data_IF_049001304575
#
_entry.id   IF_049001304575
#
_cell.length_a   1.000
_cell.length_b   1.000
_cell.length_c   1.000
_cell.angle_alpha   90.00
_cell.angle_beta   90.00
_cell.angle_gamma   90.00
#
_symmetry.space_group_name_H-M   'P 1'
#
loop_
_entity.id
_entity.type
_entity.pdbx_description
1 polymer ?
#
# COMPACT_ATOMS: atom_id res chain seq x y z
N UNK A 1 -1.46 21.79 15.53
CA UNK A 1 -0.27 20.31 15.91
C UNK A 1 0.67 20.82 16.78
N UNK A 2 0.05 20.08 17.58
CA UNK A 2 0.75 20.36 19.04
C UNK A 2 1.90 18.68 19.47
N UNK A 3 2.91 19.29 19.28
CA UNK A 3 4.20 18.99 19.90
C UNK A 3 4.30 17.32 19.09
N UNK A 4 5.14 17.06 18.10
CA UNK A 4 6.07 16.31 18.04
C UNK A 4 6.82 15.97 18.62
N UNK A 5 7.23 14.96 20.16
CA UNK A 5 8.99 15.17 20.89
C UNK A 5 9.56 15.46 19.53
N UNK A 6 10.16 16.14 20.10
CA UNK A 6 11.79 16.38 19.67
C UNK A 6 12.73 15.22 19.55
N UNK A 7 12.69 14.02 20.64
CA UNK A 7 13.50 12.85 20.40
C UNK A 7 12.07 12.17 20.32
N UNK A 8 12.35 11.11 19.66
CA UNK A 8 11.71 9.72 19.43
C UNK A 8 11.79 9.02 20.44
N UNK A 9 10.75 8.15 21.16
CA UNK A 9 10.11 7.58 21.78
C UNK A 9 11.20 6.38 21.59
N UNK A 10 11.92 5.96 22.88
CA UNK A 10 12.38 4.27 22.47
C UNK A 10 11.73 3.36 22.92
N UNK A 11 11.77 2.20 21.94
CA UNK A 11 10.80 1.02 21.95
C UNK A 11 11.56 0.17 23.32
N UNK A 12 10.62 -0.30 23.98
CA UNK A 12 11.00 -0.72 25.33
C UNK A 12 11.86 -2.17 25.27
N UNK A 13 12.98 -2.39 26.51
CA UNK A 13 13.51 -3.44 25.79
C UNK A 13 13.02 -4.94 26.84
N UNK A 14 11.93 -4.46 27.80
CA UNK A 14 11.47 -5.30 28.37
C UNK A 14 9.82 -5.41 28.63
N UNK A 15 8.94 -6.53 28.34
CA UNK A 15 7.41 -6.31 28.94
C UNK A 15 6.46 -6.18 27.34
N UNK A 16 7.86 -6.57 26.58
CA UNK A 16 6.60 -6.65 25.20
C UNK A 16 7.10 -7.58 24.39
N UNK A 17 6.04 -8.06 23.06
CA UNK A 17 6.25 -9.02 22.27
C UNK A 17 6.54 -8.73 20.79
N UNK A 18 7.15 -8.94 20.18
CA UNK A 18 7.16 -8.37 18.62
C UNK A 18 6.81 -9.99 17.53
N UNK A 19 5.91 -9.61 16.82
CA UNK A 19 5.19 -10.89 15.75
C UNK A 19 5.50 -10.45 14.73
N UNK A 20 5.81 -11.20 13.41
CA UNK A 20 5.38 -10.50 11.88
C UNK A 20 3.92 -10.81 12.04
N UNK A 21 3.74 -9.79 11.39
CA UNK A 21 2.30 -9.77 10.63
C UNK A 21 1.99 -9.35 9.52
N UNK A 22 2.78 -8.95 9.04
CA UNK A 22 2.80 -8.98 7.54
C UNK A 22 4.09 -8.51 6.72
N UNK A 23 4.26 -9.07 5.67
CA UNK A 23 5.29 -8.37 4.71
C UNK A 23 5.10 -7.83 3.19
N UNK A 24 5.97 -6.86 2.74
CA UNK A 24 5.84 -5.93 2.07
C UNK A 24 7.49 -6.52 1.00
N UNK A 25 7.36 -5.38 -0.46
CA UNK A 25 8.57 -5.75 -1.11
C UNK A 25 9.70 -4.91 -0.34
N UNK A 26 9.08 -4.22 0.74
CA UNK A 26 10.30 -2.85 1.37
C UNK A 26 10.98 -2.59 2.43
N UNK A 27 9.30 -3.39 3.36
CA UNK A 27 9.37 -3.75 4.58
C UNK A 27 8.13 -4.60 5.30
N UNK A 28 8.42 -4.95 6.92
CA UNK A 28 8.08 -6.27 7.54
C UNK A 28 7.40 -5.00 8.22
N UNK A 29 5.94 -5.50 8.57
CA UNK A 29 5.14 -5.28 9.56
C UNK A 29 5.13 -6.37 10.49
N UNK A 30 5.05 -5.66 12.11
CA UNK A 30 4.84 -6.51 12.91
C UNK A 30 3.70 -5.91 14.58
N UNK A 31 3.07 -7.00 14.88
CA UNK A 31 2.41 -6.41 15.65
C UNK A 31 3.81 -6.21 17.15
N UNK A 32 2.76 -5.26 18.21
CA UNK A 32 3.59 -5.11 19.14
C UNK A 32 2.61 -5.50 20.58
N UNK A 33 2.54 -6.28 21.17
CA UNK A 33 2.05 -6.60 22.41
C UNK A 33 2.55 -6.35 23.26
N UNK A 34 2.14 -5.84 24.86
CA UNK A 34 2.19 -5.37 25.89
C UNK A 34 2.10 -6.22 27.02
N UNK A 35 3.13 -7.01 27.85
CA UNK A 35 3.09 -8.11 28.57
C UNK A 35 1.91 -7.46 30.01
N UNK A 36 0.82 -8.03 30.10
CA UNK A 36 -0.23 -7.98 31.13
C UNK A 36 0.32 -7.88 32.73
N UNK A 37 1.68 -9.01 32.33
CA UNK A 37 2.02 -9.29 34.21
C UNK A 37 2.83 -8.61 34.85
N UNK A 38 3.82 -8.15 33.94
CA UNK A 38 4.08 -6.63 34.29
C UNK A 38 3.95 -5.42 34.72
N UNK A 39 2.08 -5.43 34.94
CA UNK A 39 1.47 -3.99 35.41
C UNK A 39 1.34 -4.82 36.93
N UNK A 40 1.69 -6.08 37.40
CA UNK A 40 1.05 -6.53 38.47
C UNK A 40 2.24 -6.37 39.91
N UNK A 41 3.64 -6.56 39.08
CA UNK A 41 4.48 -6.81 40.51
C UNK A 41 5.82 -5.48 40.12
N UNK A 42 5.56 -4.05 40.49
CA UNK A 42 6.38 -2.88 40.53
C UNK A 42 6.13 -2.23 42.04
N UNK A 43 7.05 -2.29 43.25
CA UNK A 43 8.04 -1.59 44.02
C UNK A 43 8.41 -0.87 43.16
N UNK A 44 7.71 0.65 43.13
CA UNK A 44 9.18 1.83 43.11
C UNK A 44 10.29 1.72 41.90
N UNK A 45 9.98 1.58 41.16
CA UNK A 45 11.13 2.64 40.34
C UNK A 45 10.81 3.50 39.62
N UNK A 46 11.69 4.75 39.18
CA UNK A 46 11.14 6.06 39.19
C UNK A 46 10.60 6.34 37.56
N UNK A 47 11.11 4.68 36.32
CA UNK A 47 11.13 5.02 35.08
C UNK A 47 10.25 4.53 34.81
N UNK A 48 8.65 4.84 35.18
CA UNK A 48 7.28 4.11 34.63
C UNK A 48 7.40 5.01 33.21
N UNK A 49 8.04 4.38 32.32
CA UNK A 49 7.86 4.82 31.00
C UNK A 49 6.65 4.54 30.47
N UNK A 50 5.39 5.65 30.22
CA UNK A 50 4.09 4.86 30.21
C UNK A 50 4.25 4.33 28.64
N UNK A 51 3.90 3.56 28.40
CA UNK A 51 3.50 2.54 27.15
C UNK A 51 2.36 3.12 26.29
N UNK A 52 1.65 4.38 26.73
CA UNK A 52 -0.03 4.39 25.94
C UNK A 52 0.90 4.30 24.33
N UNK A 53 1.63 5.01 24.44
CA UNK A 53 2.26 5.46 22.99
C UNK A 53 2.46 4.28 22.44
N UNK A 54 2.11 2.84 22.43
CA UNK A 54 2.69 1.72 21.15
C UNK A 54 1.02 1.48 21.16
N UNK A 55 0.13 1.81 22.08
CA UNK A 55 -1.32 1.72 22.17
C UNK A 55 -2.29 1.82 20.82
N UNK A 56 -2.48 0.80 19.68
CA UNK A 56 -3.03 1.32 18.62
C UNK A 56 -1.97 1.13 17.57
N UNK A 57 -0.88 0.65 17.68
CA UNK A 57 0.45 0.62 16.84
C UNK A 57 0.88 -0.42 16.36
N UNK A 58 1.72 -0.60 15.30
CA UNK A 58 2.24 -1.57 14.59
C UNK A 58 3.75 -1.18 14.23
N UNK A 59 4.75 -1.91 14.55
CA UNK A 59 6.15 -1.74 14.09
C UNK A 59 6.19 -1.71 12.56
N UNK A 60 6.73 -1.24 12.10
CA UNK A 60 7.31 -1.09 10.87
C UNK A 60 8.78 -1.00 10.59
N UNK A 61 9.51 -2.10 10.00
CA UNK A 61 10.80 -1.95 9.62
C UNK A 61 11.18 -2.10 8.60
N UNK A 62 12.31 -1.39 7.68
CA UNK A 62 12.93 -1.32 7.12
C UNK A 62 13.75 -2.86 5.93
N UNK A 63 13.60 -3.37 5.00
CA UNK A 63 14.32 -4.54 4.28
C UNK A 63 15.45 -3.83 3.61
N UNK A 64 16.56 -4.55 3.66
CA UNK A 64 17.57 -4.40 3.15
C UNK A 64 17.87 -4.68 1.94
N UNK A 65 17.28 -3.77 0.78
CA UNK A 65 16.60 -3.28 -0.51
C UNK A 65 17.46 -2.41 -0.88
N UNK A 66 18.38 -2.25 -2.36
CA UNK A 66 19.12 -1.16 -2.81
C UNK A 66 18.13 0.61 -2.92
N UNK A 67 16.32 -0.39 -3.22
CA UNK A 67 15.79 1.50 -3.75
C UNK A 67 15.27 1.76 -2.26
N UNK A 68 15.37 1.47 -1.20
CA UNK A 68 15.21 2.08 0.27
C UNK A 68 16.19 2.91 0.63
N UNK A 69 15.69 3.64 1.15
CA UNK A 69 16.49 5.14 1.90
C UNK A 69 16.61 4.51 4.05
N UNK A 70 17.61 5.07 4.38
CA UNK A 70 17.02 4.54 5.78
C UNK A 70 15.80 5.34 6.70
N UNK A 71 15.35 4.33 7.76
CA UNK A 71 13.92 4.73 8.25
C UNK A 71 13.65 5.93 8.73
N UNK A 72 14.74 7.13 8.95
CA UNK A 72 14.85 8.28 9.53
C UNK A 72 14.61 9.31 8.54
N UNK A 73 15.37 9.19 7.48
CA UNK A 73 15.41 9.67 5.95
C UNK A 73 13.94 9.85 5.91
N UNK A 74 13.29 8.30 5.39
CA UNK A 74 12.36 7.98 4.62
C UNK A 74 10.74 8.95 5.43
N UNK A 75 11.45 9.04 7.07
CA UNK A 75 10.39 9.71 7.34
C UNK A 75 10.35 11.23 7.54
N UNK A 76 11.53 11.63 7.59
CA UNK A 76 11.68 13.31 6.91
C UNK A 76 10.88 13.75 6.26
N UNK A 77 11.25 12.91 4.87
CA UNK A 77 10.82 13.22 3.69
C UNK A 77 9.31 12.83 3.71
N UNK A 78 8.62 11.86 4.55
CA UNK A 78 7.50 11.79 4.44
C UNK A 78 6.69 13.05 5.37
N UNK A 79 7.26 13.36 6.65
CA UNK A 79 6.97 14.60 7.23
C UNK A 79 6.90 15.90 6.17
N UNK A 80 8.22 15.98 5.60
CA UNK A 80 8.15 17.24 4.14
C UNK A 80 6.70 17.37 3.49
N UNK A 81 6.71 16.48 2.41
CA UNK A 81 6.40 16.33 1.59
C UNK A 81 4.94 15.47 1.45
N UNK A 82 4.48 14.63 2.59
CA UNK A 82 3.17 13.95 2.50
C UNK A 82 2.11 14.38 3.19
N UNK A 83 2.56 14.38 4.39
CA UNK A 83 1.87 14.67 5.60
C UNK A 83 0.90 15.61 5.39
N UNK A 84 1.45 17.65 5.41
CA UNK A 84 1.33 18.49 4.86
C UNK A 84 -0.52 17.98 3.72
N UNK A 85 -0.35 16.99 2.42
CA UNK A 85 -0.77 16.94 1.86
C UNK A 85 -2.53 16.15 2.28
N UNK A 86 -2.53 15.84 3.29
CA UNK A 86 -3.65 15.28 3.83
C UNK A 86 -4.06 15.69 5.64
N UNK A 87 -5.18 15.28 5.90
CA UNK A 87 -5.72 15.53 7.36
C UNK A 87 -5.39 14.09 8.00
N UNK A 88 -4.66 14.27 9.02
CA UNK A 88 -4.39 13.19 9.63
C UNK A 88 -5.10 11.96 9.66
N UNK A 89 -6.48 11.78 9.64
CA UNK A 89 -7.42 11.33 9.96
C UNK A 89 -7.77 9.82 8.22
N UNK A 90 -6.67 10.93 6.83
CA UNK A 90 -6.93 10.57 5.85
C UNK A 90 -5.78 9.36 5.42
N UNK A 91 -4.60 9.63 6.29
CA UNK A 91 -3.19 8.57 6.57
C UNK A 91 -3.06 7.82 7.48
N UNK A 92 -2.24 6.70 7.49
CA UNK A 92 -1.70 5.92 8.33
C UNK A 92 -0.45 6.69 8.97
N UNK A 93 -0.76 7.31 10.13
CA UNK A 93 0.32 8.34 11.05
C UNK A 93 1.33 6.56 10.90
N UNK A 94 2.83 8.09 10.97
CA UNK A 94 3.55 7.40 10.68
C UNK A 94 4.82 7.91 12.46
N UNK A 95 5.20 7.75 13.26
CA UNK A 95 6.04 7.91 14.09
C UNK A 95 7.62 7.33 14.26
N UNK A 96 8.67 8.23 14.09
CA UNK A 96 9.67 7.59 14.51
C UNK A 96 10.29 7.08 15.35
N UNK A 97 10.59 5.80 16.20
CA UNK A 97 10.75 5.53 17.26
C UNK A 97 12.38 4.81 17.41
N UNK A 98 12.98 4.72 18.28
CA UNK A 98 14.41 4.45 18.46
C UNK A 98 14.41 3.28 19.03
N UNK A 99 15.21 2.42 18.08
CA UNK A 99 15.43 0.68 18.30
C UNK A 99 17.03 -0.13 18.31
N UNK A 100 17.46 0.93 18.03
CA UNK A 100 19.50 1.06 18.26
C UNK A 100 19.62 0.13 19.58
N UNK A 101 19.54 0.97 21.00
CA UNK A 101 19.53 -0.04 22.09
C UNK A 101 19.51 -1.40 22.20
N UNK A 102 18.35 -1.96 21.23
CA UNK A 102 17.79 -2.55 21.61
C UNK A 102 18.47 -3.98 20.68
N UNK A 103 19.15 -4.34 19.76
CA UNK A 103 19.64 -5.25 19.15
C UNK A 103 19.18 -5.80 18.78
N UNK A 104 17.54 -5.62 18.36
CA UNK A 104 16.41 -6.33 17.78
C UNK A 104 16.36 -6.75 16.56
N UNK A 105 17.30 -6.48 15.37
CA UNK A 105 17.39 -6.69 14.67
C UNK A 105 17.85 -8.09 13.92
N UNK A 106 18.91 -8.46 14.56
CA UNK A 106 19.15 -9.71 14.35
C UNK A 106 18.52 -11.02 15.12
N UNK A 107 17.94 -10.44 15.72
CA UNK A 107 16.66 -11.70 16.75
C UNK A 107 15.74 -11.63 15.25
N UNK A 108 14.97 -10.44 15.00
CA UNK A 108 13.87 -10.80 13.97
C UNK A 108 14.46 -11.22 12.94
N UNK A 109 15.86 -10.74 12.41
CA UNK A 109 16.22 -11.94 11.22
C UNK A 109 16.21 -13.41 11.33
N UNK A 110 16.58 -13.66 12.46
CA UNK A 110 16.41 -15.11 12.91
C UNK A 110 14.85 -15.78 12.63
N UNK A 111 14.56 -15.03 13.12
CA UNK A 111 13.61 -15.19 13.19
C UNK A 111 12.69 -15.20 11.52
N UNK A 112 12.87 -14.44 10.43
CA UNK A 112 12.38 -14.40 9.04
C UNK A 112 13.22 -14.95 8.60
N UNK A 113 13.96 -16.08 8.74
CA UNK A 113 15.12 -17.30 8.33
C UNK A 113 14.29 -18.02 8.58
N UNK A 114 13.86 -18.69 9.63
CA UNK A 114 12.56 -19.42 9.98
C UNK A 114 11.33 -20.04 9.39
N UNK A 115 10.77 -18.55 8.54
CA UNK A 115 9.83 -18.42 7.60
C UNK A 115 10.25 -18.89 6.50
N UNK A 116 11.51 -18.58 6.52
CA UNK A 116 12.16 -19.45 4.66
C UNK A 116 12.60 -20.33 4.41
N UNK A 117 12.42 -21.34 5.69
CA UNK A 117 13.02 -22.56 5.02
C UNK A 117 11.59 -23.39 6.37
N UNK A 118 10.14 -23.88 6.15
CA UNK A 118 9.87 -24.65 7.02
C UNK A 118 10.75 -25.93 6.43
N UNK A 119 10.98 -26.57 7.32
CA UNK A 119 11.88 -27.89 7.18
C UNK A 119 11.34 -28.72 6.16
N UNK A 120 12.10 -29.63 5.45
CA UNK A 120 11.96 -30.34 4.27
C UNK A 120 10.93 -31.53 4.61
N UNK A 121 9.66 -31.00 3.97
CA UNK A 121 9.13 -32.22 3.96
C UNK A 121 8.77 -32.66 2.35
N UNK A 122 9.54 -33.52 2.17
CA UNK A 122 9.48 -34.37 1.00
C UNK A 122 7.57 -34.67 0.57
N UNK A 123 7.39 -34.13 -0.50
CA UNK A 123 6.24 -34.14 -1.40
C UNK A 123 5.64 -33.30 -1.82
N UNK A 124 5.75 -32.67 -2.69
CA UNK A 124 4.82 -31.71 -3.92
C UNK A 124 4.63 -30.26 -3.55
N UNK A 125 5.29 -29.40 -3.76
CA UNK A 125 5.36 -27.80 -3.28
C UNK A 125 3.91 -27.23 -4.16
N UNK A 126 2.96 -27.69 -3.69
CA UNK A 126 1.50 -27.15 -4.06
C UNK A 126 0.68 -26.96 -3.34
N UNK A 127 0.83 -27.27 -1.69
CA UNK A 127 0.15 -27.70 -0.99
C UNK A 127 0.72 -25.62 -0.07
N UNK A 128 -0.87 -24.56 0.12
CA UNK A 128 -0.39 -23.62 0.72
C UNK A 128 -0.85 -24.15 2.10
N UNK A 129 0.29 -22.76 3.23
CA UNK A 129 0.31 -23.28 4.41
C UNK A 129 -1.32 -23.42 4.81
N UNK A 130 -0.90 -24.04 6.49
CA UNK A 130 -2.08 -24.05 7.11
C UNK A 130 -3.02 -23.22 7.83
N UNK A 131 -3.96 -22.29 7.41
CA UNK A 131 -4.71 -21.22 7.62
C UNK A 131 -4.26 -20.74 9.03
N UNK A 132 -3.39 -19.86 8.99
CA UNK A 132 -3.04 -18.98 10.54
C UNK A 132 -1.54 -19.05 10.77
N UNK A 133 -0.75 -19.17 10.17
CA UNK A 133 0.63 -19.15 10.10
C UNK A 133 1.23 -18.38 8.55
N UNK A 134 2.22 -17.67 9.17
CA UNK A 134 3.06 -16.56 8.37
C UNK A 134 3.61 -17.45 7.41
N UNK A 135 4.24 -16.99 6.19
CA UNK A 135 5.13 -17.43 5.72
C UNK A 135 5.09 -17.14 4.17
N UNK A 136 6.46 -16.83 4.53
CA UNK A 136 7.18 -15.72 3.61
C UNK A 136 7.12 -16.43 1.69
N UNK A 137 6.39 -15.63 0.64
CA UNK A 137 6.31 -15.65 -0.43
C UNK A 137 7.98 -16.22 -0.90
N UNK A 138 8.23 -16.94 -2.02
CA UNK A 138 9.09 -17.12 -3.26
C UNK A 138 9.76 -15.24 -3.27
N UNK A 139 8.85 -14.72 -3.83
CA UNK A 139 9.09 -13.47 -3.89
C UNK A 139 9.91 -12.37 -2.86
N UNK A 140 9.97 -12.96 -1.69
CA UNK A 140 9.92 -12.13 -0.49
C UNK A 140 11.09 -12.83 0.33
N UNK A 141 10.90 -14.23 -0.11
CA UNK A 141 12.36 -14.95 0.44
C UNK A 141 13.91 -14.91 0.22
N UNK A 142 15.00 -14.48 1.03
CA UNK A 142 15.87 -14.14 1.03
C UNK A 142 16.32 -12.73 1.20
N UNK A 143 15.12 -11.97 1.37
CA UNK A 143 15.69 -10.30 1.72
C UNK A 143 16.07 -10.60 3.72
N UNK A 144 16.20 -9.57 3.82
CA UNK A 144 16.15 -8.97 5.27
C UNK A 144 16.08 -8.17 6.02
N UNK A 145 16.07 -7.69 7.42
CA UNK A 145 15.65 -6.21 7.70
C UNK A 145 17.18 -5.53 7.67
N UNK A 146 16.94 -4.29 7.30
CA UNK A 146 18.86 -3.74 7.12
C UNK A 146 18.84 -3.22 8.73
N UNK A 147 20.08 -3.05 8.97
CA UNK A 147 20.79 -2.71 9.97
C UNK A 147 20.13 -1.10 9.76
N UNK A 148 19.45 -0.66 10.61
CA UNK A 148 19.15 1.05 11.10
C UNK A 148 18.58 0.86 12.51
N UNK A 149 19.05 2.05 13.13
CA UNK A 149 18.62 2.54 14.33
C UNK A 149 17.22 3.16 14.84
N UNK A 150 16.84 3.33 13.42
CA UNK A 150 14.82 3.48 14.16
C UNK A 150 14.41 2.39 13.58
N UNK A 151 13.16 2.47 13.59
CA UNK A 151 11.97 1.95 13.06
C UNK A 151 10.39 2.69 13.55
N UNK A 152 9.44 2.55 12.86
CA UNK A 152 7.97 3.52 12.35
C UNK A 152 7.01 2.63 13.50
N UNK A 153 6.42 3.30 14.41
CA UNK A 153 4.94 3.35 14.65
C UNK A 153 4.39 3.90 13.79
N UNK A 154 3.13 2.79 13.13
CA UNK A 154 2.59 2.96 12.35
C UNK A 154 1.22 2.86 12.86
N UNK A 155 -0.28 3.73 12.25
CA UNK A 155 -1.71 3.53 12.96
C UNK A 155 -1.84 2.11 13.03
N UNK A 156 -2.73 1.49 13.76
CA UNK A 156 -2.68 -0.11 13.20
C UNK A 156 -4.66 0.01 12.91
N UNK A 157 -4.31 -0.26 11.34
CA UNK A 157 -5.42 -0.28 10.63
C UNK A 157 -5.85 -2.18 10.56
N UNK A 158 -5.78 -3.03 11.25
CA UNK A 158 -6.14 -4.57 11.29
C UNK A 158 -7.71 -4.17 11.82
N UNK A 159 -8.39 -5.59 11.56
CA UNK A 159 -9.96 -5.65 12.30
C UNK A 159 -9.71 -5.78 13.43
N UNK A 160 -10.74 -4.78 14.20
CA UNK A 160 -10.60 -5.19 15.80
C UNK A 160 -11.72 -6.73 16.06
N UNK A 161 -11.45 -7.74 16.29
CA UNK A 161 -12.19 -8.67 16.52
C UNK A 161 -13.20 -8.86 17.28
N UNK A 162 -12.80 -8.29 18.52
CA UNK A 162 -14.02 -7.68 19.61
C UNK A 162 -15.37 -7.04 18.77
N UNK A 163 -15.16 -6.29 18.16
CA UNK A 163 -15.80 -5.61 16.97
C UNK A 163 -16.57 -6.02 16.04
N UNK A 164 -16.25 -7.33 15.62
CA UNK A 164 -16.21 -7.84 14.24
C UNK A 164 -16.20 -7.14 12.87
N UNK A 165 -15.17 -6.54 12.98
CA UNK A 165 -15.08 -5.46 11.72
C UNK A 165 -13.94 -6.30 10.66
N UNK A 166 -13.95 -5.77 9.66
CA UNK A 166 -13.08 -6.39 8.62
C UNK A 166 -12.59 -4.92 7.81
N UNK A 167 -11.31 -5.59 7.28
CA UNK A 167 -10.63 -4.74 6.91
C UNK A 167 -10.28 -4.76 5.39
N UNK A 168 -10.42 -4.19 4.58
CA UNK A 168 -10.03 -4.42 2.97
C UNK A 168 -8.98 -3.14 2.95
N UNK A 169 -8.01 -3.68 1.74
CA UNK A 169 -6.76 -3.38 1.36
C UNK A 169 -6.86 -2.96 0.19
N UNK A 170 -6.82 -2.17 -0.72
CA UNK A 170 -6.45 -1.74 -2.05
C UNK A 170 -5.29 -1.13 -2.13
N UNK A 171 -5.09 -0.72 -3.90
CA UNK A 171 -3.86 0.08 -4.28
C UNK A 171 -4.78 1.19 -5.49
N UNK A 172 -4.84 2.56 -5.00
CA UNK A 172 -5.99 3.13 -6.18
C UNK A 172 -5.47 3.43 -7.50
N UNK A 173 -4.34 3.53 -7.32
CA UNK A 173 -3.11 3.37 -8.59
C UNK A 173 -3.60 4.98 -9.01
N UNK A 174 -3.55 4.98 -10.72
CA UNK A 174 -3.75 5.89 -11.25
C UNK A 174 -4.61 6.91 -11.62
N UNK A 175 -6.01 7.21 -10.34
CA UNK A 175 -6.75 8.24 -10.51
C UNK A 175 -6.96 9.26 -11.95
N UNK A 176 -5.99 9.89 -12.31
CA UNK A 176 -5.93 10.44 -13.41
C UNK A 176 -5.11 9.94 -14.68
N UNK A 177 -5.47 9.91 -16.25
CA UNK A 177 -5.12 10.04 -16.99
C UNK A 177 -3.35 10.25 -17.35
N UNK A 178 -2.63 9.39 -17.78
CA UNK A 178 -1.42 9.98 -18.19
C UNK A 178 -0.84 11.03 -19.01
N UNK A 179 0.24 12.00 -18.65
CA UNK A 179 0.37 13.10 -19.01
C UNK A 179 0.67 12.98 -20.33
N UNK A 180 0.95 11.74 -20.39
CA UNK A 180 1.68 11.01 -21.84
C UNK A 180 0.98 10.24 -22.81
N UNK A 181 -0.84 10.42 -22.39
CA UNK A 181 -1.81 9.53 -22.96
C UNK A 181 -1.98 9.97 -24.33
N UNK A 182 -1.80 9.26 -25.26
CA UNK A 182 -2.19 9.37 -26.83
C UNK A 182 -3.41 10.04 -26.61
N UNK A 183 -4.04 10.57 -27.95
CA UNK A 183 -5.24 11.22 -28.29
C UNK A 183 -6.17 9.81 -28.95
N UNK A 184 -5.89 9.26 -29.03
CA UNK A 184 -6.52 7.61 -29.21
C UNK A 184 -6.78 6.97 -28.42
N UNK A 185 -6.01 6.93 -26.73
CA UNK A 185 -6.30 6.02 -25.91
C UNK A 185 -7.83 5.78 -25.44
N UNK A 186 -7.76 4.06 -25.66
CA UNK A 186 -8.62 3.33 -24.94
C UNK A 186 -8.83 3.07 -23.37
N UNK A 187 -7.61 2.39 -22.95
CA UNK A 187 -6.95 2.45 -21.77
C UNK A 187 -6.87 3.51 -21.21
N UNK A 188 -6.48 3.21 -19.75
CA UNK A 188 -5.79 4.35 -18.55
C UNK A 188 -4.47 3.77 -18.40
N UNK A 189 -3.44 4.13 -17.74
CA UNK A 189 -2.14 3.66 -17.50
C UNK A 189 -2.38 2.16 -17.44
N UNK A 190 -3.21 2.36 -15.94
CA UNK A 190 -2.95 1.06 -15.28
C UNK A 190 -3.77 -0.13 -16.40
N UNK A 191 -4.93 -0.01 -17.06
CA UNK A 191 -5.04 -0.63 -17.94
C UNK A 191 -4.31 -0.84 -19.17
N UNK A 192 -3.68 -0.20 -19.29
CA UNK A 192 -2.70 -0.47 -20.66
C UNK A 192 -1.69 -1.09 -19.88
N UNK A 193 -1.34 -1.24 -18.65
CA UNK A 193 -0.12 -1.84 -18.03
C UNK A 193 -0.60 -3.43 -17.47
N UNK A 194 -1.79 -3.55 -17.34
CA UNK A 194 -2.24 -4.85 -16.79
C UNK A 194 -2.61 -5.92 -18.22
N UNK A 195 -3.25 -5.31 -19.52
CA UNK A 195 -3.01 -5.86 -20.49
C UNK A 195 -1.79 -6.01 -21.17
N UNK A 196 -0.65 -5.79 -21.13
CA UNK A 196 1.03 -5.63 -21.28
C UNK A 196 1.05 -6.87 -20.17
N UNK A 197 0.88 -7.24 -19.12
CA UNK A 197 1.38 -8.12 -18.54
C UNK A 197 0.40 -9.76 -18.95
N UNK A 198 -0.66 -9.43 -19.00
CA UNK A 198 -1.57 -10.54 -19.23
C UNK A 198 -0.91 -11.05 -20.54
N UNK A 199 -0.75 -10.48 -21.10
CA UNK A 199 -0.49 -10.43 -22.79
C UNK A 199 1.16 -11.44 -22.78
N UNK A 200 2.07 -10.68 -21.68
CA UNK A 200 3.44 -12.06 -21.62
C UNK A 200 3.03 -12.86 -20.52
N UNK A 201 2.07 -13.31 -19.71
CA UNK A 201 1.97 -14.23 -18.92
C UNK A 201 3.17 -13.78 -17.64
N UNK A 202 3.23 -12.16 -17.61
CA UNK A 202 3.59 -11.93 -15.81
C UNK A 202 2.83 -11.63 -14.81
N UNK A 203 1.17 -11.84 -15.66
CA UNK A 203 0.49 -12.01 -14.15
C UNK A 203 0.59 -13.40 -13.34
N UNK A 204 0.22 -13.68 -12.12
CA UNK A 204 0.18 -14.66 -11.38
C UNK A 204 -0.74 -15.70 -11.74
N UNK A 205 -0.77 -16.92 -12.18
CA UNK A 205 -2.19 -17.42 -13.00
C UNK A 205 -3.14 -18.04 -11.89
N UNK A 206 -3.21 -17.07 -10.10
CA UNK A 206 -4.11 -16.86 -9.34
C UNK A 206 -4.93 -15.28 -9.19
N UNK A 207 -4.61 -14.62 -10.37
CA UNK A 207 -5.35 -13.55 -10.32
C UNK A 207 -6.22 -14.03 -11.64
N UNK A 208 -7.52 -14.05 -11.48
CA UNK A 208 -8.48 -14.49 -13.22
C UNK A 208 -8.33 -12.67 -13.69
N UNK A 209 -8.06 -13.15 -15.45
CA UNK A 209 -8.35 -12.32 -16.02
C UNK A 209 -9.13 -11.15 -15.63
N UNK A 210 -10.11 -11.45 -14.87
CA UNK A 210 -11.02 -10.41 -14.48
C UNK A 210 -10.81 -9.90 -12.82
N UNK A 211 -9.54 -9.30 -12.50
CA UNK A 211 -9.25 -9.20 -11.11
C UNK A 211 -8.18 -7.75 -11.13
N UNK A 212 -8.50 -7.34 -12.24
CA UNK A 212 -7.88 -5.99 -12.63
C UNK A 212 -9.12 -4.66 -12.23
N UNK A 213 -8.75 -4.35 -11.53
CA UNK A 213 -9.90 -2.58 -11.60
C UNK A 213 -8.88 -1.04 -12.79
N UNK A 214 -10.33 -0.90 -13.24
CA UNK A 214 -9.92 0.07 -13.79
C UNK A 214 -10.02 1.71 -12.58
N UNK A 215 -8.74 2.13 -12.50
CA UNK A 215 -8.45 3.65 -11.27
C UNK A 215 -9.67 4.52 -11.48
N UNK A 216 -10.11 4.68 -12.77
CA UNK A 216 -10.82 5.72 -13.13
C UNK A 216 -12.28 5.33 -13.11
N UNK A 217 -12.63 4.88 -13.00
CA UNK A 217 -13.84 4.21 -12.54
C UNK A 217 -14.42 4.58 -10.56
N UNK A 218 -13.17 4.41 -10.20
CA UNK A 218 -13.15 5.38 -8.54
C UNK A 218 -13.47 6.84 -8.27
N UNK A 219 -13.28 7.26 -9.23
CA UNK A 219 -13.26 9.01 -9.34
C UNK A 219 -14.07 9.26 -10.41
N UNK A 220 -14.52 8.46 -11.07
CA UNK A 220 -15.73 8.85 -12.23
C UNK A 220 -16.67 10.06 -12.23
N UNK A 221 -16.81 10.66 -13.10
CA UNK A 221 -17.71 12.36 -12.58
C UNK A 221 -18.84 12.14 -13.77
N UNK A 222 -19.29 10.89 -14.16
CA UNK A 222 -20.42 10.93 -15.31
C UNK A 222 -21.81 11.34 -14.37
N UNK A 223 -22.55 12.38 -15.12
CA UNK A 223 -23.53 12.15 -14.30
C UNK A 223 -24.64 11.58 -13.77
N UNK A 224 -24.82 9.89 -14.96
CA UNK A 224 -25.77 8.83 -14.60
C UNK A 224 -24.97 7.95 -14.44
N UNK A 225 -23.84 7.37 -14.84
CA UNK A 225 -23.32 6.29 -14.67
C UNK A 225 -22.34 6.00 -14.05
N UNK A 226 -21.66 7.78 -12.91
CA UNK A 226 -20.49 7.41 -11.83
C UNK A 226 -20.75 6.62 -11.17
N UNK A 227 -22.04 6.08 -10.33
CA UNK A 227 -22.56 4.88 -9.61
C UNK A 227 -22.55 3.65 -9.82
N UNK A 228 -22.74 3.42 -11.36
CA UNK A 228 -22.91 1.95 -11.42
C UNK A 228 -20.80 1.94 -11.75
N UNK A 229 -20.12 2.97 -12.01
CA UNK A 229 -18.69 2.47 -11.76
C UNK A 229 -18.35 2.49 -10.33
N UNK A 230 -18.75 3.16 -9.72
CA UNK A 230 -18.67 2.91 -8.22
C UNK A 230 -18.92 1.59 -7.26
N UNK A 231 -20.18 1.03 -8.32
CA UNK A 231 -20.41 -0.29 -7.76
C UNK A 231 -19.30 -1.14 -8.53
N UNK A 232 -19.43 -1.00 -9.27
CA UNK A 232 -18.25 -1.65 -10.22
C UNK A 232 -17.40 -2.21 -9.46
N UNK A 233 -16.73 -1.04 -9.27
CA UNK A 233 -15.35 -1.00 -8.18
C UNK A 233 -15.33 -1.39 -6.74
N UNK A 234 -16.52 -1.32 -5.98
CA UNK A 234 -16.76 -1.89 -4.51
C UNK A 234 -16.81 -3.02 -5.09
N UNK A 235 -17.77 -3.77 -5.60
CA UNK A 235 -17.30 -5.55 -6.14
C UNK A 235 -16.39 -5.88 -6.46
N UNK A 236 -15.40 -5.17 -7.13
CA UNK A 236 -14.37 -5.82 -7.49
C UNK A 236 -13.14 -5.56 -6.12
N UNK A 237 -13.04 -4.53 -5.72
CA UNK A 237 -12.05 -4.58 -3.75
C UNK A 237 -12.96 -5.58 -3.14
N UNK A 238 -14.48 -5.68 -2.72
CA UNK A 238 -14.54 -6.57 -2.18
C UNK A 238 -15.20 -7.94 -2.54
N UNK A 239 -14.73 -8.65 -3.82
CA UNK A 239 -14.85 -9.59 -4.80
C UNK A 239 -16.28 -10.21 -4.32
N UNK A 240 -17.17 -9.41 -4.20
CA UNK A 240 -19.13 -9.81 -4.38
C UNK A 240 -19.61 -9.28 -4.56
N UNK A 241 -21.06 -9.76 -5.16
CA UNK A 241 -21.82 -9.35 -6.16
C UNK A 241 -22.40 -8.14 -5.70
N UNK A 242 -22.45 -7.24 -6.44
CA UNK A 242 -23.02 -5.78 -6.50
C UNK A 242 -24.35 -5.90 -5.39
N UNK A 243 -25.49 -6.61 -5.19
CA UNK A 243 -26.47 -6.57 -4.46
C UNK A 243 -26.08 -6.81 -3.05
N UNK A 244 -24.71 -6.94 -2.78
CA UNK A 244 -24.19 -7.22 -1.42
C UNK A 244 -24.53 -5.86 -0.49
N UNK A 245 -24.99 -6.22 0.40
CA UNK A 245 -25.02 -4.65 1.26
C UNK A 245 -23.74 -4.00 1.58
N UNK A 246 -22.57 -4.57 1.90
CA UNK A 246 -21.01 -4.40 1.84
C UNK A 246 -20.71 -3.56 0.43
N UNK A 247 -20.51 -4.26 -0.71
CA UNK A 247 -20.67 -3.22 -1.61
C UNK A 247 -21.17 -2.28 -1.96
N UNK A 248 -22.58 -2.13 -1.18
CA UNK A 248 -23.61 -0.91 -1.59
C UNK A 248 -22.62 0.03 -0.51
N UNK A 249 -22.82 -0.35 0.89
CA UNK A 249 -21.99 0.56 1.38
C UNK A 249 -20.69 1.44 1.10
N UNK A 250 -20.11 0.45 0.31
CA UNK A 250 -18.89 0.85 -0.09
C UNK A 250 -18.81 1.68 -1.56
N UNK A 251 -19.86 1.72 -2.22
CA UNK A 251 -19.97 2.27 -3.54
C UNK A 251 -20.34 3.60 -2.82
N UNK A 252 -21.35 3.64 -1.91
CA UNK A 252 -21.95 4.89 -1.17
C UNK A 252 -20.89 5.93 -0.83
N UNK A 253 -20.24 5.03 0.15
CA UNK A 253 -18.93 6.26 0.70
C UNK A 253 -17.95 6.42 -0.13
N UNK A 254 -17.74 5.72 -1.13
CA UNK A 254 -16.78 6.07 -2.94
C UNK A 254 -17.14 7.33 -3.29
N UNK A 255 -18.39 6.98 -3.56
CA UNK A 255 -19.36 8.62 -4.12
C UNK A 255 -19.22 9.62 -3.29
N UNK A 256 -19.78 9.48 -1.81
CA UNK A 256 -19.78 10.76 -0.65
C UNK A 256 -17.98 11.15 -0.27
N UNK A 257 -17.16 10.12 -0.38
CA UNK A 257 -16.45 10.62 0.55
C UNK A 257 -15.07 11.39 -0.53
N UNK A 258 -14.62 12.63 0.07
CA UNK A 258 -13.79 13.53 -1.14
C UNK A 258 -12.31 12.72 -0.87
N UNK A 259 -11.72 11.53 -0.30
CA UNK A 259 -10.46 11.45 0.04
C UNK A 259 -9.99 10.73 -1.73
N UNK A 260 -10.47 9.69 -2.19
CA UNK A 260 -9.79 9.17 -3.55
C UNK A 260 -10.39 10.50 -4.80
N UNK A 261 -11.17 11.68 -4.70
CA UNK A 261 -11.71 12.88 -5.68
C UNK A 261 -9.73 13.80 -5.04
N UNK A 262 -9.63 14.00 -3.67
CA UNK A 262 -8.46 14.78 -3.48
C UNK A 262 -7.18 13.80 -3.99
N UNK A 263 -7.23 12.49 -3.60
CA UNK A 263 -5.89 11.75 -4.03
C UNK A 263 -5.72 11.90 -5.43
N UNK A 264 -6.44 12.15 -6.52
CA UNK A 264 -6.68 11.91 -7.57
C UNK A 264 -6.24 13.61 -8.11
N UNK A 265 -6.90 14.54 -7.46
CA UNK A 265 -6.42 15.80 -7.67
C UNK A 265 -4.80 16.31 -7.20
N UNK A 266 -4.34 15.91 -6.56
CA UNK A 266 -3.09 15.66 -5.95
C UNK A 266 -2.10 15.01 -6.87
N UNK A 267 -2.45 13.30 -7.61
CA UNK A 267 -1.85 13.12 -8.34
C UNK A 267 -1.52 13.86 -9.88
N UNK A 268 -2.29 14.55 -9.56
CA UNK A 268 -2.57 15.42 -11.28
C UNK A 268 -1.45 16.79 -10.83
N UNK A 269 -1.59 17.38 -9.50
CA UNK A 269 -1.44 18.66 -9.67
C UNK A 269 0.26 18.64 -9.47
N UNK A 270 0.74 17.36 -9.32
CA UNK A 270 1.99 16.97 -8.67
C UNK A 270 2.85 16.38 -10.00
N UNK A 271 2.32 16.03 -11.20
CA UNK A 271 2.26 15.75 -12.19
C UNK A 271 2.34 16.36 -13.84
N UNK A 272 3.14 17.53 -13.27
CA UNK A 272 2.49 19.26 -14.45
C UNK A 272 3.57 18.70 -15.99
N UNK A 273 4.10 17.34 -15.79
CA UNK A 273 5.39 17.25 -17.26
C UNK A 273 5.08 15.85 -17.99
N UNK A 274 4.44 14.69 -17.05
CA UNK A 274 5.27 13.42 -17.24
C UNK A 274 6.58 12.79 -17.12
N UNK A 275 6.80 11.67 -17.40
CA UNK A 275 8.25 11.17 -17.26
C UNK A 275 9.05 11.23 -18.79
N UNK A 276 8.38 11.43 -19.51
CA UNK A 276 9.11 11.25 -20.89
C UNK A 276 9.85 12.58 -21.17
N UNK A 277 9.01 14.14 -20.80
CA UNK A 277 9.77 15.29 -21.36
C UNK A 277 10.70 16.37 -20.69
N UNK A 278 11.43 15.43 -19.73
CA UNK A 278 12.77 15.63 -18.59
C UNK A 278 13.73 14.33 -18.76
N UNK A 279 14.98 15.34 -18.18
CA UNK A 279 15.88 14.36 -18.17
C UNK A 279 16.11 13.55 -16.59
N UNK A 280 15.54 14.04 -16.06
CA UNK A 280 15.62 13.74 -14.39
C UNK A 280 13.92 14.14 -13.82
N UNK A 281 13.67 13.05 -13.19
CA UNK A 281 12.65 13.12 -11.74
C UNK A 281 12.96 14.57 -11.05
N UNK A 282 11.45 15.62 -11.33
CA UNK A 282 11.82 16.51 -10.33
C UNK A 282 11.19 16.21 -8.96
N UNK A 283 10.72 17.04 -8.07
CA UNK A 283 10.58 16.46 -6.77
C UNK A 283 8.91 16.28 -6.78
N UNK A 284 8.16 17.17 -7.48
CA UNK A 284 6.94 16.72 -7.92
C UNK A 284 6.83 15.29 -8.14
N UNK A 285 7.10 15.37 -9.25
CA UNK A 285 6.86 13.71 -9.66
C UNK A 285 7.53 12.30 -8.72
N UNK A 286 8.29 13.03 -8.18
CA UNK A 286 8.24 11.64 -6.92
C UNK A 286 7.52 11.80 -5.98
N UNK A 287 6.32 12.96 -5.63
CA UNK A 287 5.62 13.38 -4.75
C UNK A 287 4.15 12.17 -5.70
N UNK A 288 4.16 13.06 -7.36
CA UNK A 288 2.93 11.85 -7.77
C UNK A 288 2.99 10.44 -7.66
N UNK A 289 4.28 10.09 -8.02
CA UNK A 289 4.84 8.52 -7.65
C UNK A 289 4.57 8.11 -6.67
N UNK A 290 4.56 8.48 -5.51
CA UNK A 290 4.23 7.85 -4.42
C UNK A 290 2.64 8.18 -4.39
N UNK A 291 2.16 8.96 -4.32
CA UNK A 291 0.37 9.36 -4.52
C UNK A 291 0.19 7.73 -5.03
N UNK A 292 0.34 7.50 -6.16
CA UNK A 292 -0.03 6.46 -7.57
C UNK A 292 0.32 4.82 -6.75
N UNK A 293 1.02 4.72 -5.90
CA UNK A 293 1.64 3.66 -5.28
C UNK A 293 1.24 3.45 -3.43
N UNK A 294 0.23 4.42 -3.48
CA UNK A 294 -0.01 4.09 -1.90
C UNK A 294 -0.86 2.62 -2.00
N UNK A 295 -1.37 2.28 -0.29
CA UNK A 295 -2.56 1.66 -0.20
C UNK A 295 -3.79 2.11 0.46
N UNK A 296 -4.62 2.09 0.22
CA UNK A 296 -6.06 2.17 0.72
C UNK A 296 -6.96 1.00 2.04
N UNK A 297 -6.51 1.44 3.02
CA UNK A 297 -7.20 0.89 3.68
C UNK A 297 -8.50 1.20 4.85
N UNK A 298 -9.42 0.21 4.54
CA UNK A 298 -10.75 0.63 4.76
C UNK A 298 -11.05 -0.29 5.98
N UNK A 299 -11.50 0.22 6.99
CA UNK A 299 -12.38 -0.82 7.94
C UNK A 299 -13.11 -0.69 7.64
N UNK A 300 -14.37 -1.71 7.97
CA UNK A 300 -15.72 -1.88 7.92
C UNK A 300 -16.07 -2.26 9.37
N UNK A 301 -17.35 -1.68 10.16
CA UNK A 301 -17.96 -2.50 11.29
C UNK A 301 -18.50 -3.55 10.96
N UNK A 302 -19.54 -4.13 12.08
CA UNK A 302 -20.46 -5.77 12.30
C UNK A 302 -21.33 -5.34 10.85
N UNK A 303 -21.83 -4.01 10.36
CA UNK A 303 -22.86 -3.59 9.54
C UNK A 303 -22.56 -3.31 8.35
N UNK A 304 -21.09 -3.45 8.20
CA UNK A 304 -20.77 -3.18 6.85
C UNK A 304 -20.76 -1.73 6.64
N UNK A 305 -20.59 -0.83 7.60
CA UNK A 305 -20.54 0.64 6.97
C UNK A 305 -18.94 0.79 7.24
N UNK A 306 -19.19 1.75 6.24
CA UNK A 306 -16.97 2.01 6.18
C UNK A 306 -17.12 3.35 7.73
N UNK A 307 -16.39 2.66 8.61
CA UNK A 307 -16.00 3.42 9.83
C UNK A 307 -14.68 4.49 10.03
N UNK A 308 -13.86 4.11 9.20
CA UNK A 308 -12.21 4.27 8.85
C UNK A 308 -11.75 4.16 7.59
N UNK A 309 -10.94 5.21 7.06
CA UNK A 309 -10.54 4.88 5.41
C UNK A 309 -9.20 5.97 5.81
N UNK A 310 -8.25 5.18 5.56
CA UNK A 310 -6.78 5.28 5.62
C UNK A 310 -5.67 5.21 4.26
N UNK A 311 -5.16 6.50 4.04
CA UNK A 311 -4.03 5.85 2.79
C UNK A 311 -2.53 5.72 3.36
N UNK A 312 -1.95 4.15 3.17
CA UNK A 312 -0.93 3.71 3.65
C UNK A 312 0.35 4.18 2.68
N UNK A 313 1.50 3.05 2.83
CA UNK A 313 2.52 3.10 2.00
C UNK A 313 2.78 4.51 1.25
N UNK A 314 2.96 5.56 1.67
CA UNK A 314 3.48 6.63 1.30
C UNK A 314 4.59 6.95 1.47
N UNK A 315 5.69 5.94 1.05
CA UNK A 315 7.17 6.45 1.01
C UNK A 315 7.43 7.11 -0.46
N UNK A 316 8.06 8.23 0.36
CA UNK A 316 8.61 8.69 -0.48
C UNK A 316 9.28 8.34 -1.86
N UNK A 317 8.91 8.92 -3.64
CA UNK A 317 10.20 7.69 -4.33
C UNK A 317 11.05 8.32 -4.09
N UNK A 318 11.81 7.54 -4.65
CA UNK A 318 13.65 8.42 -5.29
C UNK A 318 13.65 8.49 -6.83
N UNK A 319 14.11 9.71 -6.66
CA UNK A 319 14.72 9.96 -8.48
C UNK A 319 15.34 9.06 -9.20
N UNK A 320 15.99 8.13 -8.33
CA UNK A 320 16.58 7.16 -8.87
C UNK A 320 16.18 5.65 -9.78
N UNK A 321 14.70 5.79 -9.02
CA UNK A 321 13.79 5.10 -10.09
C UNK A 321 13.41 5.95 -11.64
N UNK A 322 13.58 6.89 -11.64
CA UNK A 322 13.14 7.84 -12.98
C UNK A 322 13.09 7.06 -14.35
N UNK A 323 14.28 6.39 -14.26
CA UNK A 323 14.69 5.56 -16.01
C UNK A 323 13.97 4.60 -15.79
N UNK A 324 13.37 3.83 -14.75
CA UNK A 324 12.39 2.84 -14.90
C UNK A 324 10.91 3.55 -14.92
N UNK A 325 10.46 4.50 -14.49
CA UNK A 325 9.28 5.12 -14.40
C UNK A 325 9.45 5.46 -16.30
N UNK A 326 10.50 6.45 -16.62
CA UNK A 326 9.98 7.00 -18.36
C UNK A 326 10.14 5.51 -19.35
N UNK A 327 10.62 4.74 -19.07
CA UNK A 327 11.15 3.35 -19.93
C UNK A 327 9.79 2.65 -19.86
N UNK A 328 8.82 2.28 -18.74
CA UNK A 328 7.99 1.68 -18.75
C UNK A 328 6.63 2.61 -19.28
N UNK A 329 6.99 3.54 -19.59
CA UNK A 329 5.69 5.22 -19.91
C UNK A 329 5.93 4.81 -21.48
N UNK A 330 7.33 4.79 -22.06
CA UNK A 330 7.15 4.65 -23.39
C UNK A 330 7.21 2.98 -23.76
N UNK A 331 7.30 2.42 -23.22
CA UNK A 331 6.91 0.78 -23.65
C UNK A 331 5.48 0.48 -23.49
N UNK A 332 4.65 0.88 -22.95
CA UNK A 332 3.23 1.01 -22.95
C UNK A 332 2.60 2.03 -24.58
N UNK A 333 3.49 3.06 -24.79
CA UNK A 333 2.97 4.25 -25.91
C UNK A 333 3.75 3.24 -27.17
N UNK A 334 4.99 2.95 -27.33
CA UNK A 334 5.50 1.89 -28.47
C UNK A 334 4.94 1.19 -28.71
N UNK A 335 4.60 0.30 -27.70
CA UNK A 335 3.78 -1.16 -28.14
C UNK A 335 2.49 -1.35 -27.94
N UNK A 336 2.20 0.22 -28.13
CA UNK A 336 0.35 0.49 -28.72
C UNK A 336 -0.75 0.05 -27.50
N UNK A 337 0.04 -0.36 -26.40
CA UNK A 337 -1.15 -0.60 -25.38
C UNK A 337 -2.48 0.46 -24.48
N UNK A 338 -2.22 1.83 -25.31
CA UNK A 338 -2.73 2.62 -24.53
C UNK A 338 -4.00 2.48 -25.49
N UNK A 339 -3.42 2.59 -26.63
CA UNK A 339 -4.49 2.79 -28.10
C UNK A 339 -5.46 1.42 -28.49
N UNK A 340 -4.87 0.17 -27.71
CA UNK A 340 -5.53 -1.31 -28.09
C UNK A 340 -4.58 -1.49 -29.45
N UNK A 341 -3.56 -1.08 -29.88
CA UNK A 341 -3.04 -0.93 -30.99
C UNK A 341 -1.47 -2.19 -31.29
N UNK A 342 -1.80 -2.88 -29.77
CA UNK A 342 -0.97 -3.59 -29.43
C UNK A 342 -0.46 -5.15 -30.52
N UNK A 343 0.57 -6.04 -31.29
CA UNK A 343 0.28 -6.87 -32.00
C UNK A 343 -0.97 -8.06 -31.99
N UNK A 344 -1.54 -8.29 -32.86
CA UNK A 344 -2.37 -9.52 -32.72
C UNK A 344 -2.06 -10.30 -32.00
N UNK A 345 -1.13 -10.82 -32.28
CA UNK A 345 -0.53 -12.33 -31.63
C UNK A 345 -0.55 -11.63 -29.46
N UNK A 346 -0.80 -10.31 -29.32
CA UNK A 346 -0.91 -10.11 -27.98
C UNK A 346 -1.98 -9.40 -27.70
N UNK A 347 -2.99 -8.85 -28.65
CA UNK A 347 -4.10 -8.66 -28.22
C UNK A 347 -4.89 -8.65 -27.02
N UNK A 348 -5.43 -7.88 -26.29
CA UNK A 348 -6.36 -7.54 -24.99
C UNK A 348 -7.39 -7.51 -25.51
N UNK A 349 -8.42 -7.69 -24.52
CA UNK A 349 -9.53 -7.09 -24.49
C UNK A 349 -9.90 -5.39 -24.34
N UNK A 350 -11.11 -4.97 -24.54
CA UNK A 350 -11.01 -3.45 -24.72
C UNK A 350 -11.94 -2.60 -23.55
N UNK A 351 -13.06 -3.75 -23.00
CA UNK A 351 -14.26 -2.98 -22.67
C UNK A 351 -14.15 -2.73 -21.06
N UNK A 352 -13.01 -2.99 -20.60
CA UNK A 352 -12.97 -2.36 -19.19
C UNK A 352 -12.70 -1.26 -18.88
N UNK A 353 -11.86 -0.78 -19.44
CA UNK A 353 -11.12 0.79 -18.94
C UNK A 353 -12.27 1.76 -19.33
N UNK A 354 -12.66 2.67 -18.08
CA UNK A 354 -13.35 4.44 -18.03
C UNK A 354 -13.05 4.92 -19.71
N UNK A 355 -12.05 4.74 -20.36
CA UNK A 355 -11.93 5.88 -21.59
C UNK A 355 -12.36 5.24 -22.84
N UNK A 356 -13.05 3.88 -22.60
CA UNK A 356 -13.42 3.21 -23.50
C UNK A 356 -14.62 3.83 -23.98
N UNK A 357 -15.42 4.09 -22.68
CA UNK A 357 -16.73 4.47 -23.10
C UNK A 357 -17.25 5.67 -24.07
N UNK A 358 -15.99 6.04 -24.51
CA UNK A 358 -15.75 7.58 -25.21
C UNK A 358 -15.72 6.25 -27.15
N UNK A 359 -15.76 5.59 -26.71
CA UNK A 359 -16.50 4.72 -28.17
C UNK A 359 -17.70 4.25 -28.82
#
# INVERSE_FOLDING_TARGET
MKNLSIQPHHLPNNNICIKVLAEGAANVIYQITIDPKSQGVIEVDKDHQDLDYLSGKLLRLRKDVPTTAPTSESYQQWLTYIVPLFKPEQIVIQELIYIGHLNVIPGLNTDLRRFDNPGTCTTNHLVPPPKGKFYRSRAQSGTFLAKDDYGLLITDMTPRKSAQETVVEFKPKWLSPSHELPSKAIRCRTCALHARRVAFGEERKNTDLQSYLCPLKLVDDDPKLKFESYLASASHVLHKPHETPSVQSLARWIHENPLLKRLRDLQTEYDLKGSLKTEKASHELCVAMTLRDCSLYIRMDKNHQVIEARLGDLDYKSPNKYSSWRRKEQELIDEGWYCGEESKELKQPIDECLLSRRI
#
